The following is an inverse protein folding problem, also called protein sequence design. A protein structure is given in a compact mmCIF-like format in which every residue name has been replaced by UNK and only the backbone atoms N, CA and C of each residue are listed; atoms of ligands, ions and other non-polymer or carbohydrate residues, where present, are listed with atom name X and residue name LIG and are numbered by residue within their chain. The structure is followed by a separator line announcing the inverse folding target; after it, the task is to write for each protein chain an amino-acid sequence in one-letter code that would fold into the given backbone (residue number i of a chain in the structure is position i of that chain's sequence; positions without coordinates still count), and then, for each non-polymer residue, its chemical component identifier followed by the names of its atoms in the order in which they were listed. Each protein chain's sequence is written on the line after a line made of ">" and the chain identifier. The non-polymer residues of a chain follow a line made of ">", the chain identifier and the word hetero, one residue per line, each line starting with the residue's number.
data_IF_227460579926
#
_entry.id   IF_227460579926
#
_cell.length_a   1.000
_cell.length_b   1.000
_cell.length_c   1.000
_cell.angle_alpha   90.00
_cell.angle_beta   90.00
_cell.angle_gamma   90.00
#
_symmetry.space_group_name_H-M   'P 1'
#
loop_
_entity.id
_entity.type
_entity.pdbx_description
1 polymer ?
#
# COMPACT_ATOMS: atom_id res chain seq x y z
N UNK A 1 -14.52 1.13 77.02
CA UNK A 1 -14.50 1.07 75.86
C UNK A 1 -13.59 2.55 75.72
N UNK A 2 -12.80 2.60 75.74
CA UNK A 2 -12.11 4.07 75.23
C UNK A 2 -10.83 3.60 74.39
N UNK A 3 -10.24 2.62 74.46
CA UNK A 3 -9.00 2.48 73.75
C UNK A 3 -9.56 1.45 71.85
N UNK A 4 -10.62 1.31 71.85
CA UNK A 4 -10.51 0.81 70.19
C UNK A 4 -10.70 1.54 69.25
N UNK A 5 -10.60 3.21 69.29
CA UNK A 5 -11.03 4.17 68.63
C UNK A 5 -9.57 4.49 68.11
N UNK A 6 -8.22 4.43 68.58
CA UNK A 6 -7.05 4.43 68.69
C UNK A 6 -6.42 3.61 67.53
N UNK A 7 -6.97 2.40 68.05
CA UNK A 7 -6.74 1.14 67.56
C UNK A 7 -6.95 1.10 66.16
N UNK A 8 -8.60 1.35 65.76
CA UNK A 8 -8.84 1.70 64.54
C UNK A 8 -7.92 2.44 63.51
N UNK A 9 -7.34 3.38 64.29
CA UNK A 9 -7.42 4.72 63.20
C UNK A 9 -5.34 4.41 62.61
N UNK A 10 -4.82 3.68 63.79
CA UNK A 10 -3.53 3.07 63.33
C UNK A 10 -3.87 1.97 62.54
N UNK A 11 -4.52 1.29 62.13
CA UNK A 11 -4.83 0.25 61.26
C UNK A 11 -5.18 0.62 59.96
N UNK A 12 -6.23 1.36 60.46
CA UNK A 12 -6.76 2.35 58.70
C UNK A 12 -5.06 3.19 58.25
N UNK A 13 -4.23 3.83 59.50
CA UNK A 13 -3.33 4.52 58.11
C UNK A 13 -2.22 3.22 57.44
N UNK A 14 -2.37 1.98 58.23
CA UNK A 14 -1.60 1.08 57.84
C UNK A 14 -1.89 0.48 56.43
N UNK A 15 -2.72 0.26 56.52
CA UNK A 15 -3.83 -0.12 55.07
C UNK A 15 -3.56 0.79 53.90
N UNK A 16 -3.51 2.06 54.34
CA UNK A 16 -3.15 3.06 53.19
C UNK A 16 -2.16 3.38 52.83
N UNK A 17 -0.99 3.35 53.68
CA UNK A 17 0.36 3.05 53.41
C UNK A 17 0.92 1.95 52.42
N UNK A 18 -0.14 0.62 52.61
CA UNK A 18 0.50 -0.45 52.07
C UNK A 18 -0.06 -0.14 50.94
N UNK A 19 -1.50 0.65 50.32
CA UNK A 19 -1.98 0.48 48.98
C UNK A 19 -0.69 1.45 48.37
N UNK A 20 -0.85 2.80 49.25
CA UNK A 20 0.19 3.40 48.10
C UNK A 20 1.70 3.16 47.72
N UNK A 21 2.52 2.58 48.44
CA UNK A 21 3.64 1.48 48.10
C UNK A 21 3.44 0.67 47.08
N UNK A 22 2.63 0.09 47.16
CA UNK A 22 1.88 -1.27 45.72
C UNK A 22 2.01 -0.48 44.55
N UNK A 23 0.89 0.54 44.75
CA UNK A 23 0.42 1.29 43.23
C UNK A 23 1.70 2.19 42.80
N UNK A 24 2.77 2.18 43.43
CA UNK A 24 3.70 3.00 42.92
C UNK A 24 4.67 1.95 42.17
N UNK A 25 4.30 0.54 41.95
CA UNK A 25 5.33 -0.59 41.08
C UNK A 25 4.14 -0.58 39.82
N UNK A 26 4.25 0.31 39.38
CA UNK A 26 3.56 -0.06 37.85
C UNK A 26 4.51 -0.30 37.18
N UNK A 27 4.74 -1.81 36.95
CA UNK A 27 6.18 -2.25 35.75
C UNK A 27 5.86 -1.17 34.68
N UNK A 28 7.09 -1.16 34.26
CA UNK A 28 7.29 0.14 33.22
C UNK A 28 6.76 -0.67 32.09
N UNK A 29 6.05 0.59 31.40
CA UNK A 29 4.91 -0.12 29.94
C UNK A 29 6.09 -0.01 29.24
N UNK A 30 5.97 -1.36 28.92
CA UNK A 30 6.93 -1.60 27.18
C UNK A 30 6.56 -0.34 26.19
N UNK A 31 7.66 -0.18 25.83
CA UNK A 31 7.43 1.28 24.73
C UNK A 31 6.24 0.86 23.45
N UNK A 32 5.11 1.28 23.45
CA UNK A 32 4.41 1.09 22.91
C UNK A 32 5.18 1.41 21.24
N UNK A 33 4.79 -0.06 20.88
CA UNK A 33 5.69 -0.17 19.47
C UNK A 33 5.41 1.04 18.51
N UNK A 34 6.40 1.55 18.57
CA UNK A 34 6.87 2.84 17.23
C UNK A 34 5.83 2.47 16.07
N UNK A 35 4.84 3.23 15.65
CA UNK A 35 3.94 3.38 14.70
C UNK A 35 5.48 3.27 13.69
N UNK A 36 5.60 1.95 13.31
CA UNK A 36 6.56 1.64 12.19
C UNK A 36 5.63 1.48 10.46
N UNK A 37 5.49 3.47 10.39
CA UNK A 37 5.01 3.44 8.92
C UNK A 37 5.14 2.62 8.07
N UNK A 38 4.27 2.06 7.27
CA UNK A 38 4.73 0.62 6.74
C UNK A 38 4.86 1.32 5.40
N UNK A 39 6.71 1.41 5.01
CA UNK A 39 7.08 2.28 4.22
C UNK A 39 7.08 0.87 2.83
N UNK A 40 5.51 1.91 1.77
CA UNK A 40 5.45 1.66 0.52
C UNK A 40 7.17 1.86 -0.56
N UNK A 41 7.11 0.55 -0.91
CA UNK A 41 8.34 0.38 -1.98
C UNK A 41 7.87 0.37 -3.05
N UNK A 42 8.44 0.80 -4.21
CA UNK A 42 8.23 0.42 -5.70
C UNK A 42 8.27 -1.02 -5.97
N UNK A 43 7.73 -1.88 -6.86
CA UNK A 43 7.47 -2.90 -7.19
C UNK A 43 8.71 -3.44 -8.11
N UNK A 44 9.39 -4.20 -7.53
CA UNK A 44 10.46 -4.38 -9.08
C UNK A 44 10.55 -5.58 -9.50
N UNK A 45 9.27 -6.03 -10.05
CA UNK A 45 8.65 -6.28 -11.14
C UNK A 45 7.75 -5.60 -12.46
N UNK A 46 8.13 -5.57 -13.64
CA UNK A 46 7.47 -5.11 -14.72
C UNK A 46 6.15 -5.06 -14.23
N UNK A 47 5.72 -3.78 -14.95
CA UNK A 47 4.52 -3.60 -14.38
C UNK A 47 3.46 -3.86 -15.70
N UNK A 48 4.06 -4.01 -16.78
CA UNK A 48 3.66 -4.93 -18.41
C UNK A 48 3.47 -6.28 -17.84
N UNK A 49 4.18 -7.03 -16.66
CA UNK A 49 4.05 -8.69 -16.47
C UNK A 49 2.58 -9.37 -16.12
N UNK A 50 2.86 -10.34 -16.35
CA UNK A 50 1.41 -11.50 -16.63
C UNK A 50 1.11 -11.17 -15.24
N UNK A 51 1.53 -11.67 -13.93
CA UNK A 51 1.30 -11.70 -13.14
C UNK A 51 0.80 -10.21 -12.25
N UNK A 52 1.05 -8.63 -12.80
CA UNK A 52 0.94 -7.89 -12.39
C UNK A 52 -0.26 -7.61 -13.24
N UNK A 53 -0.77 -7.56 -14.85
CA UNK A 53 -1.89 -7.81 -15.13
C UNK A 53 -2.81 -8.03 -14.57
N UNK A 54 -3.02 -9.58 -14.40
CA UNK A 54 -3.69 -10.54 -13.48
C UNK A 54 -4.17 -10.07 -12.61
N UNK A 55 -3.62 -9.41 -11.52
CA UNK A 55 -3.63 -8.64 -10.24
C UNK A 55 -4.73 -7.31 -10.39
N UNK A 56 -4.20 -6.56 -11.94
CA UNK A 56 -4.57 -5.22 -12.29
C UNK A 56 -5.99 -5.69 -12.76
N UNK A 57 -6.67 -6.77 -13.61
CA UNK A 57 -7.89 -7.30 -13.86
C UNK A 57 -8.72 -7.44 -12.57
N UNK A 58 -8.08 -8.34 -11.91
CA UNK A 58 -8.57 -8.83 -10.86
C UNK A 58 -9.43 -7.55 -9.94
N UNK A 59 -8.46 -6.96 -9.46
CA UNK A 59 -9.22 -5.68 -8.76
C UNK A 59 -10.03 -4.62 -10.00
N UNK A 60 -10.52 -4.59 -11.27
CA UNK A 60 -11.14 -4.07 -11.43
C UNK A 60 -12.41 -5.15 -11.61
N UNK A 61 -12.12 -6.12 -11.66
CA UNK A 61 -13.34 -7.28 -11.80
C UNK A 61 -13.77 -6.59 -10.11
N UNK A 62 -13.33 -7.05 -9.47
CA UNK A 62 -13.53 -7.09 -7.83
C UNK A 62 -14.73 -5.65 -7.72
N UNK A 63 -13.92 -4.66 -7.98
CA UNK A 63 -14.55 -3.58 -8.26
C UNK A 63 -16.06 -3.12 -8.91
N UNK A 64 -16.01 -3.39 -10.04
CA UNK A 64 -17.30 -3.47 -10.51
C UNK A 64 -18.64 -4.54 -10.24
N UNK A 65 -17.83 -5.52 -9.68
CA UNK A 65 -18.88 -6.34 -8.52
C UNK A 65 -19.45 -5.64 -7.70
N UNK A 66 -18.56 -4.89 -6.99
CA UNK A 66 -19.05 -4.08 -5.65
C UNK A 66 -19.84 -2.81 -6.01
N UNK A 67 -19.49 -2.43 -7.32
CA UNK A 67 -19.98 -1.41 -7.46
C UNK A 67 -21.19 -1.20 -8.82
N UNK A 68 -22.35 -1.29 -8.79
CA UNK A 68 -23.31 -1.59 -10.04
C UNK A 68 -23.21 -0.22 -10.66
N UNK A 69 -23.07 0.82 -10.25
CA UNK A 69 -23.44 1.78 -10.92
C UNK A 69 -23.11 2.27 -12.43
N UNK A 70 -21.74 2.02 -12.16
CA UNK A 70 -20.49 2.22 -13.06
C UNK A 70 -19.48 1.02 -13.15
N UNK A 71 -19.30 0.95 -14.41
CA UNK A 71 -19.04 -0.12 -15.12
C UNK A 71 -17.37 0.58 -15.71
N UNK A 72 -15.86 -0.23 -15.02
CA UNK A 72 -14.92 -0.10 -15.62
C UNK A 72 -14.50 -0.83 -16.49
N UNK A 73 -13.36 -0.77 -17.64
CA UNK A 73 -12.76 -1.35 -18.40
C UNK A 73 -11.07 -1.08 -18.04
N UNK A 74 -10.60 -2.71 -17.64
CA UNK A 74 -8.97 -2.22 -17.85
C UNK A 74 -8.32 -1.54 -18.67
N UNK A 75 -7.51 -0.57 -18.71
CA UNK A 75 -6.50 -0.25 -19.48
C UNK A 75 -5.00 -0.99 -19.02
N UNK A 76 -4.27 -0.52 -18.13
CA UNK A 76 -3.25 -1.07 -17.69
C UNK A 76 -2.96 -0.42 -16.25
N UNK A 77 -1.70 -1.17 -15.56
CA UNK A 77 -1.01 -0.60 -14.28
C UNK A 77 0.06 0.49 -14.53
N UNK A 78 -0.32 1.43 -14.10
CA UNK A 78 0.25 2.53 -13.84
C UNK A 78 1.42 2.62 -12.71
N UNK A 79 1.11 2.12 -11.75
CA UNK A 79 2.40 2.24 -10.26
C UNK A 79 1.73 0.56 -10.07
N UNK A 80 2.96 0.20 -8.79
CA UNK A 80 2.82 -1.12 -8.10
C UNK A 80 3.93 -0.76 -7.41
N UNK A 81 3.05 -0.96 -5.89
CA UNK A 81 3.79 -0.95 -4.97
C UNK A 81 4.14 -1.91 -3.87
N UNK A 82 5.16 -2.46 -3.07
CA UNK A 82 4.72 -3.29 -1.77
C UNK A 82 5.23 -2.53 -0.51
N UNK A 83 4.63 -3.11 0.77
CA UNK A 83 5.24 -3.58 1.76
C UNK A 83 5.46 -4.52 2.73
N UNK A 84 5.92 -4.61 3.68
CA UNK A 84 5.61 -5.97 4.76
C UNK A 84 7.01 -6.90 3.67
N UNK A 85 6.76 -8.28 4.78
CA UNK A 85 7.59 -9.45 4.39
C UNK A 85 6.73 -10.71 3.88
N UNK A 86 7.05 -11.23 3.04
CA UNK A 86 6.27 -12.92 2.59
C UNK A 86 6.16 -13.70 3.63
N UNK A 87 7.81 -13.72 4.48
CA UNK A 87 7.93 -14.73 5.37
C UNK A 87 7.35 -14.50 6.23
N UNK A 88 6.71 -13.29 7.10
CA UNK A 88 6.13 -12.84 7.87
C UNK A 88 4.72 -12.85 7.75
N UNK A 89 4.21 -13.12 6.21
CA UNK A 89 2.77 -13.43 6.06
C UNK A 89 2.28 -11.98 6.12
N UNK A 90 3.00 -10.60 6.09
CA UNK A 90 2.11 -9.56 6.12
C UNK A 90 2.83 -8.56 4.85
N UNK A 91 2.85 -9.14 3.87
CA UNK A 91 3.44 -8.15 2.54
C UNK A 91 2.18 -7.97 2.04
N UNK A 92 1.89 -7.19 1.47
CA UNK A 92 0.97 -6.16 0.51
C UNK A 92 1.40 -5.73 -0.17
N UNK A 93 0.76 -6.08 -1.69
CA UNK A 93 0.81 -4.93 -3.03
C UNK A 93 -0.16 -4.12 -3.42
N UNK A 94 0.51 -2.88 -3.70
CA UNK A 94 -0.37 -2.28 -4.14
C UNK A 94 -0.44 -1.93 -5.61
N UNK A 95 -1.52 -1.70 -6.36
CA UNK A 95 -1.46 -1.19 -7.78
C UNK A 95 -2.18 0.61 -7.77
N UNK A 96 -1.99 0.67 -8.95
CA UNK A 96 -2.29 1.78 -9.27
C UNK A 96 -2.95 1.57 -10.87
N UNK A 97 -4.13 1.38 -10.93
CA UNK A 97 -4.44 0.70 -12.32
C UNK A 97 -5.39 2.01 -12.99
N UNK A 98 -4.97 2.22 -14.21
CA UNK A 98 -5.41 2.89 -15.14
C UNK A 98 -6.86 2.31 -15.91
N UNK A 99 -7.77 2.90 -15.84
CA UNK A 99 -9.29 2.34 -16.22
C UNK A 99 -9.94 3.74 -16.99
N UNK A 100 -10.93 3.17 -17.88
CA UNK A 100 -11.66 3.85 -18.77
C UNK A 100 -13.02 3.62 -18.33
N UNK A 101 -14.11 4.24 -17.91
CA UNK A 101 -15.57 4.15 -17.68
C UNK A 101 -16.05 3.98 -19.22
N UNK A 102 -16.73 2.62 -18.56
CA UNK A 102 -17.89 2.17 -20.11
C UNK A 102 -19.04 2.86 -19.93
N UNK A 103 -19.05 3.81 -20.66
CA UNK A 103 -20.57 4.63 -20.54
C UNK A 103 -21.46 3.45 -21.71
N UNK A 104 -22.88 3.50 -20.92
CA UNK A 104 -24.26 2.65 -21.51
C UNK A 104 -24.66 3.66 -22.53
N UNK A 105 -24.01 3.08 -23.75
CA UNK A 105 -24.77 3.74 -24.95
C UNK A 105 -25.71 4.93 -25.05
N UNK A 106 -25.30 5.91 -25.30
CA UNK A 106 -26.27 7.27 -25.36
C UNK A 106 -25.66 7.85 -26.26
N UNK A 107 -25.39 7.73 -27.54
CA UNK A 107 -25.46 8.47 -28.58
C UNK A 107 -24.54 9.81 -29.10
N UNK A 108 -24.02 10.24 -28.26
CA UNK A 108 -22.83 11.17 -28.32
C UNK A 108 -21.70 10.90 -28.35
N UNK A 109 -20.62 10.99 -28.98
CA UNK A 109 -19.04 10.73 -28.81
C UNK A 109 -18.57 11.51 -27.66
N UNK A 110 -19.03 10.79 -26.25
CA UNK A 110 -18.55 11.68 -24.83
C UNK A 110 -16.89 10.70 -24.94
N UNK A 111 -16.00 11.35 -24.42
CA UNK A 111 -14.91 11.44 -24.58
C UNK A 111 -14.87 10.50 -23.31
N UNK A 112 -14.68 9.03 -23.76
CA UNK A 112 -14.52 8.05 -22.60
C UNK A 112 -13.40 8.49 -21.28
N UNK A 113 -14.11 8.79 -20.18
CA UNK A 113 -13.05 9.22 -19.06
C UNK A 113 -12.29 7.96 -18.27
N UNK A 114 -10.92 8.60 -18.04
CA UNK A 114 -9.85 7.63 -17.22
C UNK A 114 -10.06 8.31 -16.10
N UNK A 115 -10.10 7.04 -15.57
CA UNK A 115 -9.83 7.11 -13.79
C UNK A 115 -8.31 6.16 -13.42
N UNK A 116 -8.41 6.51 -11.88
CA UNK A 116 -7.24 5.64 -11.53
C UNK A 116 -7.62 4.84 -10.05
N UNK A 117 -7.71 3.76 -10.06
CA UNK A 117 -8.65 2.26 -9.42
C UNK A 117 -7.05 2.08 -8.48
N UNK A 118 -7.49 1.94 -7.69
CA UNK A 118 -6.40 1.63 -6.30
C UNK A 118 -6.85 0.62 -5.98
N UNK A 119 -6.24 -1.08 -6.41
CA UNK A 119 -6.29 -2.14 -5.63
C UNK A 119 -5.16 -2.41 -4.76
N UNK A 120 -5.54 -3.14 -3.49
CA UNK A 120 -4.43 -3.46 -2.43
C UNK A 120 -4.46 -5.01 -1.95
N UNK A 121 -3.84 -5.30 -2.40
CA UNK A 121 -3.52 -7.29 -2.26
C UNK A 121 -2.82 -7.48 -1.52
N UNK A 122 -3.23 -9.26 -0.17
CA UNK A 122 -2.65 -9.27 0.54
C UNK A 122 -1.80 -10.24 -0.07
N UNK A 123 -0.50 -10.43 0.38
CA UNK A 123 0.36 -12.06 -0.08
C UNK A 123 0.60 -12.68 0.82
N UNK A 124 -0.04 -14.37 0.83
CA UNK A 124 0.01 -14.93 1.97
C UNK A 124 1.57 -15.50 2.06
N UNK A 125 1.78 -15.91 2.96
CA UNK A 125 3.10 -17.10 2.85
C UNK A 125 3.31 -18.54 2.01
N UNK A 126 2.14 -18.89 1.72
CA UNK A 126 1.83 -19.62 0.10
C UNK A 126 2.19 -18.63 -0.75
N UNK A 127 2.34 -17.42 -1.52
CA UNK A 127 1.65 -16.44 -2.33
C UNK A 127 0.60 -16.37 -2.64
N UNK A 128 -0.52 -16.63 -2.59
CA UNK A 128 -1.98 -16.19 -2.64
C UNK A 128 -1.65 -15.16 -2.31
N UNK A 129 -2.56 -14.40 -3.53
CA UNK A 129 -3.03 -13.03 -3.62
C UNK A 129 -4.45 -12.49 -3.68
N UNK A 130 -4.78 -12.39 -2.31
CA UNK A 130 -6.06 -11.91 -1.90
C UNK A 130 -6.50 -10.20 -1.74
N UNK A 131 -7.76 -10.01 -2.53
CA UNK A 131 -7.76 -8.58 -2.35
C UNK A 131 -8.69 -8.03 -1.27
N UNK A 132 -7.73 -7.14 -0.76
CA UNK A 132 -7.96 -6.42 0.69
C UNK A 132 -9.16 -4.72 0.46
N UNK A 133 -8.63 -3.95 -0.42
CA UNK A 133 -9.50 -3.31 -0.63
C UNK A 133 -8.84 -2.74 -2.11
N UNK A 134 -9.67 -2.08 -2.90
CA UNK A 134 -10.30 -1.50 -4.17
C UNK A 134 -11.02 -0.09 -3.79
N UNK A 135 -10.50 1.33 -4.61
CA UNK A 135 -10.70 2.17 -4.47
C UNK A 135 -10.43 3.38 -6.14
N UNK A 136 -11.73 3.25 -6.59
CA UNK A 136 -11.54 4.79 -7.28
C UNK A 136 -10.68 5.77 -6.90
N UNK A 137 -9.54 6.74 -7.57
CA UNK A 137 -9.00 7.53 -7.08
C UNK A 137 -10.11 9.06 -7.86
N UNK A 138 -10.20 9.91 -7.23
CA UNK A 138 -10.62 10.85 -7.83
C UNK A 138 -9.46 11.70 -8.56
N UNK A 139 -9.24 11.20 -9.46
CA UNK A 139 -7.99 11.88 -10.13
C UNK A 139 -8.32 11.60 -11.52
N UNK A 140 -9.17 12.51 -12.59
CA UNK A 140 -9.75 12.31 -13.88
C UNK A 140 -8.08 12.24 -14.64
N UNK A 141 -7.47 11.25 -15.03
CA UNK A 141 -6.51 12.01 -16.04
C UNK A 141 -7.40 12.71 -17.81
N UNK A 142 -6.49 13.27 -17.74
CA UNK A 142 -6.86 14.06 -19.18
C UNK A 142 -6.07 13.57 -20.12
N UNK A 143 -6.61 12.91 -21.79
CA UNK A 143 -6.09 12.26 -22.21
C UNK A 143 -7.26 11.51 -23.26
N UNK A 144 -7.14 10.89 -24.06
CA UNK A 144 -7.45 9.69 -24.72
C UNK A 144 -7.47 8.56 -24.49
N UNK A 145 -8.98 8.09 -23.60
CA UNK A 145 -8.74 6.44 -23.02
C UNK A 145 -9.28 5.40 -24.13
N UNK A 146 -8.77 5.85 -25.80
CA UNK A 146 -9.50 4.53 -26.30
C UNK A 146 -8.63 3.51 -26.58
N UNK A 147 -8.27 2.63 -25.79
CA UNK A 147 -7.95 1.33 -26.12
C UNK A 147 -8.52 0.83 -27.11
N UNK A 148 -8.28 1.29 -28.53
CA UNK A 148 -8.51 0.64 -29.82
C UNK A 148 -7.62 -0.81 -29.68
N UNK A 149 -8.50 -1.74 -29.80
CA UNK A 149 -7.87 -3.48 -29.79
C UNK A 149 -6.76 -3.31 -31.01
N UNK A 150 -6.84 -1.99 -31.75
CA UNK A 150 -5.72 -2.88 -32.61
C UNK A 150 -4.10 -2.26 -32.22
N UNK A 151 -4.12 -1.80 -31.05
CA UNK A 151 -3.34 -0.70 -30.59
C UNK A 151 -2.17 -1.60 -29.89
N UNK A 152 -2.52 -2.81 -29.32
CA UNK A 152 -1.54 -3.58 -28.27
C UNK A 152 -0.08 -4.07 -28.59
N UNK A 153 0.50 -3.70 -29.78
CA UNK A 153 1.89 -3.30 -30.36
C UNK A 153 2.78 -2.34 -29.52
N UNK A 154 2.32 -1.05 -29.46
CA UNK A 154 2.72 0.08 -29.37
C UNK A 154 2.88 0.38 -27.79
N UNK A 155 3.43 -0.28 -26.94
CA UNK A 155 3.56 -0.15 -25.92
C UNK A 155 5.17 -0.37 -25.24
N UNK A 156 6.34 -0.97 -26.06
CA UNK A 156 7.06 -1.45 -26.18
C UNK A 156 8.35 -0.20 -26.63
N UNK A 157 8.58 0.99 -25.54
CA UNK A 157 9.56 2.06 -25.81
C UNK A 157 9.34 2.84 -25.15
N UNK A 158 9.84 3.57 -24.01
CA UNK A 158 10.86 4.25 -23.83
C UNK A 158 12.20 4.17 -22.82
N UNK A 159 12.40 3.80 -23.36
CA UNK A 159 14.22 3.61 -22.60
C UNK A 159 14.21 5.03 -21.89
N UNK A 160 14.67 5.29 -20.68
CA UNK A 160 15.65 5.82 -19.92
C UNK A 160 16.65 6.55 -20.54
N UNK A 161 17.13 7.96 -20.00
CA UNK A 161 18.19 8.51 -20.98
C UNK A 161 19.42 7.78 -20.70
N UNK A 162 20.52 7.48 -21.32
CA UNK A 162 22.13 7.06 -21.22
C UNK A 162 22.48 7.95 -20.70
N UNK A 163 22.99 7.79 -19.19
CA UNK A 163 23.94 8.40 -18.77
C UNK A 163 25.93 8.35 -19.44
N UNK A 164 26.04 9.32 -20.03
CA UNK A 164 27.33 9.47 -21.12
C UNK A 164 28.50 9.07 -20.17
N UNK A 165 28.78 7.73 -20.22
CA UNK A 165 30.56 8.00 -19.25
C UNK A 165 30.79 8.55 -20.00
N UNK A 166 31.86 9.66 -19.42
CA UNK A 166 32.96 10.51 -19.94
C UNK A 166 34.46 9.80 -19.13
N UNK A 167 35.28 9.30 -19.75
CA UNK A 167 36.34 8.61 -19.52
C UNK A 167 37.20 9.46 -19.18
N UNK A 168 37.77 9.39 -17.81
CA UNK A 168 39.12 9.75 -17.22
C UNK A 168 40.19 9.07 -17.16
N UNK A 169 40.92 9.36 -18.37
CA UNK A 169 42.29 8.13 -18.35
C UNK A 169 42.97 8.75 -17.23
N UNK A 170 43.40 8.02 -16.77
CA UNK A 170 44.73 8.29 -15.45
C UNK A 170 46.07 7.28 -16.09
N UNK A 171 47.10 8.17 -16.70
CA UNK A 171 48.15 7.94 -16.37
C UNK A 171 49.18 8.77 -15.58
N UNK A 172 49.92 7.18 -14.95
CA UNK A 172 50.95 7.97 -14.26
C UNK A 172 51.17 6.18 -12.93
N UNK A 173 52.25 6.09 -13.06
CA UNK A 173 53.71 6.28 -13.30
C UNK A 173 54.19 5.18 -13.03
N UNK A 174 55.70 5.03 -13.74
CA UNK A 174 56.83 3.86 -13.69
C UNK A 174 57.70 4.18 -12.58
N UNK A 175 57.57 3.19 -11.82
CA UNK A 175 58.99 3.26 -11.05
C UNK A 175 59.49 1.98 -10.84
N UNK A 176 61.01 2.08 -11.07
CA UNK A 176 62.25 1.20 -10.61
C UNK A 176 62.08 -0.65 -10.17
#
# INVERSE_FOLDING_TARGET
>A
MKYLIPLYFILFISIITIINVNSAKKAPKKPTTSNVKSYWTPLKVPLNGSMVTILGKKGVIYYNKEHNNSKFKYINVTEGETCGQKVRGNKKIRLTILVAQTLKKKNNKSNASCNHLRAVFNVTKEGRKDIILVKLLKTTVTGICDINDKDKELQKTTKKPTKKSTKSKSSKGKKN
#
